data_IF_118268135076
#
_entry.id   IF_118268135076
#
_cell.length_a   1.000
_cell.length_b   1.000
_cell.length_c   1.000
_cell.angle_alpha   90.00
_cell.angle_beta   90.00
_cell.angle_gamma   90.00
#
_symmetry.space_group_name_H-M   'P 1'
#
loop_
_entity.id
_entity.type
_entity.pdbx_description
1 polymer ?
#
# COMPACT_ATOMS: atom_id res chain seq x y z
N UNK A 1 -6.14 10.45 12.49
CA UNK A 1 -5.14 9.43 13.05
C UNK A 1 -5.30 8.52 12.74
N UNK A 2 -6.57 8.26 11.90
CA UNK A 2 -7.16 6.56 10.85
C UNK A 2 -5.74 6.15 10.25
N UNK A 3 -4.97 6.97 9.11
CA UNK A 3 -4.12 6.03 8.40
C UNK A 3 -2.51 5.32 9.19
N UNK A 4 -2.67 5.10 10.14
CA UNK A 4 -1.75 4.56 11.54
C UNK A 4 -1.82 3.09 11.43
N UNK A 5 -3.07 2.98 11.30
CA UNK A 5 -3.47 1.62 11.72
C UNK A 5 -3.85 0.55 10.80
N UNK A 6 -4.34 0.92 9.86
CA UNK A 6 -4.29 0.23 8.54
C UNK A 6 -2.86 -0.15 7.88
N UNK A 7 -1.87 0.85 8.09
CA UNK A 7 -0.60 0.42 7.61
C UNK A 7 0.18 -0.52 8.26
N UNK A 8 0.00 -0.87 9.70
CA UNK A 8 0.57 -1.50 10.46
C UNK A 8 -0.43 -3.08 10.42
N UNK A 9 -2.05 -3.52 9.77
CA UNK A 9 -2.27 -4.27 9.77
C UNK A 9 -2.01 -4.80 7.99
N UNK A 10 -1.89 -4.50 7.18
CA UNK A 10 -1.28 -4.27 5.97
C UNK A 10 0.35 -4.40 6.01
N UNK A 11 1.01 -4.51 6.77
CA UNK A 11 2.42 -5.12 6.70
C UNK A 11 2.31 -6.20 7.76
N UNK A 12 1.91 -6.80 8.73
CA UNK A 12 1.49 -7.57 9.72
C UNK A 12 1.29 -8.93 8.58
N UNK A 13 0.19 -8.86 7.70
CA UNK A 13 -0.44 -9.74 6.79
C UNK A 13 0.09 -9.66 5.62
N UNK A 14 1.37 -8.49 5.16
CA UNK A 14 1.99 -9.23 3.37
C UNK A 14 3.60 -9.49 4.43
N UNK A 15 3.75 -9.73 5.40
CA UNK A 15 5.04 -10.31 6.04
C UNK A 15 6.40 -9.51 6.03
N UNK A 16 6.08 -7.83 5.66
CA UNK A 16 7.12 -6.87 5.15
C UNK A 16 6.70 -5.84 6.58
N UNK A 17 7.85 -5.03 6.80
CA UNK A 17 8.11 -4.56 8.08
C UNK A 17 7.24 -3.24 8.26
N UNK A 18 6.64 -2.69 8.99
CA UNK A 18 5.63 -1.70 9.11
C UNK A 18 6.52 0.03 8.44
N UNK A 19 7.90 -0.23 8.64
CA UNK A 19 8.58 1.05 8.57
C UNK A 19 8.75 0.88 6.54
N UNK A 20 8.58 -0.45 6.12
CA UNK A 20 8.64 -0.37 4.39
C UNK A 20 7.18 -0.23 3.79
N UNK A 21 6.17 -0.29 4.76
CA UNK A 21 4.61 0.22 4.23
C UNK A 21 4.65 1.36 4.34
N UNK A 22 5.39 1.83 5.38
CA UNK A 22 4.84 3.31 5.41
C UNK A 22 5.70 4.43 4.35
N UNK A 23 7.23 3.61 3.87
CA UNK A 23 7.75 4.68 3.01
C UNK A 23 6.95 4.45 1.73
N UNK A 24 6.14 3.49 1.57
CA UNK A 24 4.86 3.24 0.31
C UNK A 24 4.15 4.54 0.25
N UNK A 25 3.54 4.11 1.63
CA UNK A 25 2.48 5.39 1.88
C UNK A 25 2.90 7.07 1.99
N UNK A 26 3.84 7.54 2.23
CA UNK A 26 4.64 8.51 2.13
C UNK A 26 5.19 8.76 0.53
N UNK A 27 4.79 7.59 -0.29
CA UNK A 27 5.78 8.03 -1.75
C UNK A 27 7.54 8.38 -1.64
N UNK A 28 7.83 7.65 -0.63
CA UNK A 28 9.66 7.71 -0.42
C UNK A 28 10.19 6.26 -0.99
N UNK A 29 9.58 5.62 -1.07
CA UNK A 29 9.67 4.57 -2.32
C UNK A 29 8.30 3.80 -2.79
N UNK A 30 8.73 3.50 -3.90
CA UNK A 30 7.59 2.55 -4.63
C UNK A 30 7.72 1.55 -4.39
N UNK A 31 6.56 0.74 -4.49
CA UNK A 31 6.42 -0.86 -4.28
C UNK A 31 6.68 -1.18 -5.44
N UNK A 32 6.93 -2.54 -5.45
CA UNK A 32 7.24 -3.24 -7.18
C UNK A 32 5.67 -3.79 -7.53
N UNK A 33 5.31 -3.89 -8.39
CA UNK A 33 4.02 -4.48 -9.27
C UNK A 33 3.32 -5.71 -8.14
N UNK A 34 4.80 -6.63 -7.70
CA UNK A 34 4.48 -7.94 -6.87
C UNK A 34 3.76 -7.42 -5.46
N UNK A 35 4.83 -6.67 -5.05
CA UNK A 35 3.79 -6.34 -3.64
C UNK A 35 2.87 -5.14 -3.83
N UNK A 36 1.95 -4.57 -4.92
CA UNK A 36 1.16 -3.86 -4.88
C UNK A 36 -0.24 -4.81 -5.45
N UNK A 37 0.27 -5.81 -6.01
CA UNK A 37 -0.90 -7.02 -6.39
C UNK A 37 -1.19 -7.68 -4.50
N UNK A 38 0.10 -8.25 -4.06
CA UNK A 38 -0.22 -8.46 -2.44
C UNK A 38 -1.28 -7.71 -1.52
N UNK A 39 -0.75 -6.34 -1.81
CA UNK A 39 -1.40 -4.85 -1.09
C UNK A 39 -2.77 -5.27 -1.48
N UNK A 40 -3.28 -5.22 -2.70
CA UNK A 40 -4.86 -5.23 -2.94
C UNK A 40 -5.22 -6.44 -2.86
N UNK A 41 -4.63 -7.35 -2.68
CA UNK A 41 -5.33 -8.80 -2.08
C UNK A 41 -5.38 -8.51 -0.23
N UNK A 42 -4.94 -8.22 0.28
CA UNK A 42 -4.58 -7.97 1.57
C UNK A 42 -6.09 -7.11 2.26
N UNK A 43 -6.31 -6.32 1.40
CA UNK A 43 -7.08 -4.90 1.33
C UNK A 43 -8.30 -5.38 0.50
N UNK A 44 -8.41 -6.49 -0.21
CA UNK A 44 -9.62 -6.91 -0.95
C UNK A 44 -10.14 -5.50 -1.74
N UNK A 45 -8.91 -5.25 -2.56
CA UNK A 45 -9.65 -4.06 -3.44
C UNK A 45 -8.98 -4.35 -4.67
N UNK A 46 -9.57 -3.26 -5.78
CA UNK A 46 -8.54 -3.49 -6.98
C UNK A 46 -7.57 -2.93 -6.82
N UNK A 47 -6.63 -3.58 -7.24
CA UNK A 47 -5.03 -2.52 -8.28
C UNK A 47 -5.44 -1.11 -8.06
N UNK A 48 -6.28 -1.32 -9.13
CA UNK A 48 -6.73 0.31 -10.22
C UNK A 48 -7.03 1.50 -8.76
N UNK A 49 -7.61 1.18 -7.71
CA UNK A 49 -7.94 1.52 -6.28
C UNK A 49 -6.70 2.23 -5.84
N UNK A 50 -6.01 1.41 -6.22
CA UNK A 50 -4.12 2.08 -4.93
C UNK A 50 -3.17 2.60 -6.18
N UNK A 51 -3.95 2.81 -7.70
CA UNK A 51 -2.35 3.60 -8.35
C UNK A 51 -3.76 4.55 -8.51
N UNK A 52 -2.88 5.86 -7.97
CA UNK A 52 -3.19 7.30 -8.02
C UNK A 52 -2.95 7.94 -9.22
N UNK A 53 -4.07 8.05 -10.86
CA UNK A 53 -3.65 8.57 -12.05
C UNK A 53 -3.43 9.95 -11.89
N UNK A 54 -2.29 10.06 -12.58
CA UNK A 54 -1.85 11.66 -12.10
C UNK A 54 -2.43 12.81 -13.48
N UNK A 55 -2.87 11.90 -14.56
CA UNK A 55 -4.05 12.98 -15.12
C UNK A 55 -4.99 13.12 -14.47
N UNK A 56 -5.38 14.76 -14.13
CA UNK A 56 -6.18 15.35 -13.82
C UNK A 56 -7.63 15.21 -14.55
N UNK A 57 -8.33 14.34 -14.60
CA UNK A 57 -9.77 14.71 -15.43
C UNK A 57 -10.56 14.95 -14.27
#
# INVERSE_FOLDING_TARGET
MKKRYQTNLAGKKTGKSFCIVNSYVCNRRQPSLEVLFQIAEVLQMDVKDLIKSSNND
#
